data_IF_047350777739
#
_entry.id   IF_047350777739
#
_cell.length_a   1.000
_cell.length_b   1.000
_cell.length_c   1.000
_cell.angle_alpha   90.00
_cell.angle_beta   90.00
_cell.angle_gamma   90.00
#
_symmetry.space_group_name_H-M   'P 1'
#
loop_
_entity.id
_entity.type
_entity.pdbx_description
1 polymer ?
#
# COMPACT_ATOMS: atom_id res chain seq x y z
N UNK A 1 -2.33 -16.89 15.90
CA UNK A 1 -3.23 -15.70 14.69
C UNK A 1 -2.68 -16.29 13.39
N UNK A 2 -2.52 -17.59 13.12
CA UNK A 2 -2.11 -17.59 11.78
C UNK A 2 -2.84 -17.52 10.80
N UNK A 3 -4.44 -17.95 11.22
CA UNK A 3 -5.97 -17.78 10.19
C UNK A 3 -6.08 -16.52 9.90
N UNK A 4 -6.15 -15.28 10.98
CA UNK A 4 -6.24 -13.98 10.93
C UNK A 4 -5.35 -13.00 9.46
N UNK A 5 -4.11 -13.41 9.88
CA UNK A 5 -2.99 -13.02 9.24
C UNK A 5 -3.30 -14.04 7.56
N UNK A 6 -4.01 -15.40 7.61
CA UNK A 6 -4.35 -16.04 5.79
C UNK A 6 -5.65 -14.52 5.62
N UNK A 7 -6.47 -14.74 6.57
CA UNK A 7 -7.85 -13.68 6.00
C UNK A 7 -7.18 -12.46 5.34
N UNK A 8 -6.45 -11.69 6.08
CA UNK A 8 -6.17 -10.47 5.77
C UNK A 8 -5.37 -10.51 4.78
N UNK A 9 -4.50 -11.02 4.41
CA UNK A 9 -3.86 -11.10 3.10
C UNK A 9 -4.66 -11.59 1.71
N UNK A 10 -5.80 -12.72 2.00
CA UNK A 10 -6.59 -12.86 0.97
C UNK A 10 -7.81 -11.53 0.75
N UNK A 11 -8.22 -11.01 1.68
CA UNK A 11 -8.69 -9.56 1.61
C UNK A 11 -8.07 -8.70 0.48
N UNK A 12 -6.88 -8.47 1.28
CA UNK A 12 -5.49 -7.54 0.16
C UNK A 12 -5.47 -8.06 -1.34
N UNK A 13 -5.23 -9.33 -1.03
CA UNK A 13 -5.43 -10.04 -2.63
C UNK A 13 -6.72 -9.53 -3.63
N UNK A 14 -8.05 -9.71 -2.38
CA UNK A 14 -9.20 -9.39 -3.42
C UNK A 14 -9.35 -7.78 -3.53
N UNK A 15 -8.96 -6.56 -2.65
CA UNK A 15 -8.67 -5.54 -3.33
C UNK A 15 -7.95 -4.99 -4.15
N UNK A 16 -7.08 -5.44 -4.13
CA UNK A 16 -5.90 -5.57 -5.22
C UNK A 16 -6.33 -5.65 -6.66
N UNK A 17 -7.05 -6.77 -6.39
CA UNK A 17 -8.02 -7.12 -7.99
C UNK A 17 -8.93 -6.31 -8.28
N UNK A 18 -9.71 -6.05 -7.31
CA UNK A 18 -11.09 -4.98 -7.68
C UNK A 18 -10.64 -3.37 -8.10
N UNK A 19 -8.99 -3.35 -7.11
CA UNK A 19 -8.22 -1.87 -8.30
C UNK A 19 -8.00 -1.98 -9.42
N UNK A 20 -7.55 -2.78 -10.08
CA UNK A 20 -6.84 -3.08 -11.06
C UNK A 20 -8.03 -3.33 -12.53
N UNK A 21 -9.58 -4.01 -12.08
CA UNK A 21 -10.45 -4.59 -12.73
C UNK A 21 -11.68 -3.44 -13.03
N UNK A 22 -11.51 -2.32 -12.10
CA UNK A 22 -12.40 -0.94 -11.85
C UNK A 22 -12.33 -0.18 -13.63
N UNK A 23 -13.16 0.33 -13.84
CA UNK A 23 -13.79 1.10 -14.91
C UNK A 23 -12.30 2.22 -14.94
N UNK A 24 -11.88 2.27 -16.51
CA UNK A 24 -10.56 3.33 -16.67
C UNK A 24 -10.80 3.74 -18.05
N UNK A 25 -10.11 4.69 -18.01
CA UNK A 25 -10.22 5.82 -19.08
C UNK A 25 -9.72 5.28 -20.65
N UNK A 26 -10.53 4.95 -21.53
CA UNK A 26 -10.05 4.01 -22.61
C UNK A 26 -9.58 2.24 -21.76
N UNK A 27 -10.06 1.95 -21.02
CA UNK A 27 -9.76 0.87 -20.97
C UNK A 27 -8.40 0.74 -20.46
N UNK A 28 -7.34 1.53 -20.80
CA UNK A 28 -6.26 1.46 -19.92
C UNK A 28 -5.83 1.10 -18.83
N UNK A 29 -4.84 0.29 -17.91
CA UNK A 29 -4.55 0.29 -16.85
C UNK A 29 -3.33 0.07 -16.56
N UNK A 30 -3.01 1.61 -16.27
CA UNK A 30 -1.91 2.46 -15.61
C UNK A 30 -1.04 2.06 -14.27
N UNK A 31 -2.25 1.01 -13.56
CA UNK A 31 -1.71 0.72 -11.96
C UNK A 31 -1.13 -0.12 -11.87
N UNK A 32 -0.54 -0.16 -11.02
CA UNK A 32 0.57 -1.05 -10.61
C UNK A 32 0.27 -1.52 -8.37
N UNK A 33 -0.21 -2.75 -8.39
CA UNK A 33 -0.11 -3.01 -6.74
C UNK A 33 0.56 -3.53 -6.51
N UNK A 34 0.93 -3.85 -4.87
CA UNK A 34 1.86 -4.46 -4.11
C UNK A 34 1.27 -4.50 -2.60
N UNK A 35 1.09 -5.76 -2.31
CA UNK A 35 0.60 -5.96 -0.93
C UNK A 35 1.83 -5.91 -0.23
N UNK A 36 2.02 -5.54 1.17
CA UNK A 36 3.26 -5.54 1.88
C UNK A 36 2.57 -6.34 2.92
N UNK A 37 3.59 -7.32 3.80
CA UNK A 37 3.24 -7.90 5.08
C UNK A 37 4.66 -7.72 6.11
N UNK A 38 4.50 -8.29 7.48
CA UNK A 38 6.07 -8.58 7.80
C UNK A 38 6.60 -7.87 8.08
N UNK A 39 7.93 -7.96 7.55
CA UNK A 39 9.25 -7.25 7.48
C UNK A 39 8.97 -6.31 6.54
N UNK A 40 8.40 -6.37 5.06
CA UNK A 40 8.26 -5.34 4.09
C UNK A 40 7.38 -4.22 4.75
N UNK A 41 6.36 -4.60 5.42
CA UNK A 41 5.60 -3.79 5.89
C UNK A 41 6.04 -2.60 6.97
N UNK A 42 6.89 -3.29 7.98
CA UNK A 42 8.23 -2.14 8.83
C UNK A 42 8.91 -1.47 7.71
N UNK A 43 9.72 -1.81 6.93
CA UNK A 43 10.42 -1.22 6.23
C UNK A 43 9.56 0.17 5.73
N UNK A 44 8.43 0.10 5.16
CA UNK A 44 7.79 0.87 4.69
C UNK A 44 7.23 1.98 5.69
N UNK A 45 6.89 1.14 6.99
CA UNK A 45 6.12 2.28 8.07
C UNK A 45 7.66 3.11 8.82
N UNK A 46 8.87 2.59 8.69
CA UNK A 46 10.12 2.99 8.77
C UNK A 46 10.40 4.47 7.99
N UNK A 47 10.51 3.60 6.69
CA UNK A 47 10.56 5.14 5.56
C UNK A 47 9.83 6.34 5.68
N UNK A 48 8.44 5.95 5.81
CA UNK A 48 7.67 6.85 6.07
C UNK A 48 7.56 8.04 7.05
N UNK A 49 7.89 7.39 8.06
CA UNK A 49 8.41 8.00 9.45
C UNK A 49 9.79 8.88 9.35
N UNK A 50 10.57 8.54 8.50
CA UNK A 50 12.39 9.24 8.33
C UNK A 50 11.90 10.26 7.33
N UNK A 51 10.72 9.98 6.13
CA UNK A 51 10.62 11.07 5.59
C UNK A 51 9.80 12.00 6.04
N UNK A 52 8.46 11.85 6.87
CA UNK A 52 8.48 12.65 7.60
C UNK A 52 8.80 13.88 8.95
N UNK A 53 9.99 12.98 9.56
CA UNK A 53 10.65 13.89 10.34
C UNK A 53 11.52 14.47 9.93
N UNK A 54 12.23 13.97 8.80
CA UNK A 54 13.38 14.99 7.64
C UNK A 54 12.90 16.24 6.87
N UNK A 55 11.13 16.36 7.13
CA UNK A 55 10.86 17.19 6.12
C UNK A 55 9.68 18.02 6.89
N UNK A 56 9.81 18.22 8.18
CA UNK A 56 8.61 18.42 9.06
C UNK A 56 7.55 17.82 9.18
N UNK A 57 7.07 16.49 8.61
CA UNK A 57 5.23 16.84 7.95
C UNK A 57 5.10 15.18 8.64
N UNK A 58 4.06 16.10 9.64
CA UNK A 58 3.30 15.01 10.81
C UNK A 58 2.63 14.08 10.26
N UNK A 59 1.49 14.16 9.20
CA UNK A 59 1.02 13.20 8.72
C UNK A 59 1.47 12.23 8.28
N UNK A 60 2.57 11.80 7.74
CA UNK A 60 3.81 10.92 7.54
C UNK A 60 3.84 10.01 8.88
N UNK A 61 4.31 11.03 9.83
CA UNK A 61 4.47 10.10 10.96
C UNK A 61 3.59 9.58 11.60
N UNK A 62 2.25 10.57 11.63
CA UNK A 62 0.94 9.53 12.00
C UNK A 62 0.74 8.15 11.33
N UNK A 63 1.16 8.16 9.75
CA UNK A 63 0.39 7.17 8.82
C UNK A 63 1.27 6.05 8.80
N UNK A 64 2.49 5.99 9.16
CA UNK A 64 3.87 5.54 9.52
C UNK A 64 3.47 4.47 11.20
N UNK A 65 2.69 5.42 11.69
CA UNK A 65 2.41 4.54 12.84
C UNK A 65 0.99 3.66 12.32
N UNK A 66 0.10 4.14 11.65
CA UNK A 66 -1.25 3.28 10.94
C UNK A 66 -0.58 2.30 10.07
N UNK A 67 0.44 2.33 9.28
CA UNK A 67 0.64 0.73 8.66
C UNK A 67 1.49 0.29 9.65
N UNK A 68 2.20 0.59 10.68
CA UNK A 68 3.10 -0.70 11.46
C UNK A 68 1.88 -1.34 12.15
N UNK A 69 0.97 -0.89 12.76
CA UNK A 69 -0.21 -1.31 13.61
C UNK A 69 -1.78 -2.15 12.83
N UNK A 70 -1.19 -2.23 11.11
CA UNK A 70 -2.28 -2.43 10.49
C UNK A 70 -0.79 -4.78 10.21
N UNK A 71 -2.08 -5.30 9.70
CA UNK A 71 -1.70 -6.32 9.55
C UNK A 71 -0.70 -6.45 8.78
N UNK A 72 -1.57 -6.10 7.11
CA UNK A 72 -1.13 -5.53 5.86
C UNK A 72 -1.58 -4.41 5.58
N UNK A 73 -0.80 -4.21 4.17
CA UNK A 73 -0.84 -2.87 3.46
C UNK A 73 -0.95 -3.05 1.91
N UNK A 74 -2.00 -2.50 1.13
CA UNK A 74 -1.69 -2.54 -0.26
C UNK A 74 -1.33 -1.20 -0.97
N UNK A 75 -0.55 -1.31 -1.35
CA UNK A 75 -0.05 -0.25 -2.48
C UNK A 75 -0.18 -0.20 -3.77
N UNK A 76 -0.54 0.98 -3.89
CA UNK A 76 -1.49 1.27 -5.64
C UNK A 76 -0.62 2.40 -5.68
N UNK A 77 0.20 2.06 -6.86
CA UNK A 77 0.89 2.91 -7.57
C UNK A 77 0.48 3.37 -8.67
N UNK A 78 0.64 4.50 -9.64
CA UNK A 78 0.53 4.67 -10.71
C UNK A 78 1.45 5.00 -11.84
N UNK A 79 1.86 4.21 -13.18
CA UNK A 79 2.81 4.71 -13.95
C UNK A 79 2.43 5.48 -15.28
N UNK A 80 0.85 6.32 -14.92
CA UNK A 80 0.90 7.24 -16.20
C UNK A 80 2.28 8.08 -16.91
N UNK A 81 3.06 8.71 -15.71
CA UNK A 81 3.98 9.15 -16.50
C UNK A 81 4.67 8.38 -16.85
N UNK A 82 4.87 7.41 -17.04
CA UNK A 82 6.13 6.58 -18.22
C UNK A 82 5.16 6.04 -19.72
N UNK A 83 3.55 5.89 -19.46
CA UNK A 83 2.52 5.51 -19.91
C UNK A 83 1.95 6.50 -21.12
N UNK A 84 2.35 7.96 -21.36
CA UNK A 84 2.37 9.07 -22.41
C UNK A 84 3.72 9.26 -22.84
#
# INVERSE_FOLDING_TARGET
MAFESEAVEMVARLMALSARTAPKARGTDVIKTMIVTGEEKTVLAEAMREYGEKHDVGFFIRDAGNVAASDACLLIGSMLADAV
#
